data_IF_243095347954
#
_entry.id   IF_243095347954
#
_cell.length_a   1.000
_cell.length_b   1.000
_cell.length_c   1.000
_cell.angle_alpha   90.00
_cell.angle_beta   90.00
_cell.angle_gamma   90.00
#
_symmetry.space_group_name_H-M   'P 1'
#
loop_
_entity.id
_entity.type
_entity.pdbx_description
1 polymer ?
#
# COMPACT_ATOMS: atom_id res chain seq x y z
N UNK A 1 -11.52 -9.35 -17.36
CA UNK A 1 -10.18 -9.10 -17.02
C UNK A 1 -10.69 -8.26 -15.97
N UNK A 2 -11.63 -7.15 -16.08
CA UNK A 2 -12.02 -5.97 -14.74
C UNK A 2 -12.95 -6.89 -13.62
N UNK A 3 -13.68 -7.80 -14.10
CA UNK A 3 -14.70 -8.68 -12.62
C UNK A 3 -13.40 -9.71 -12.30
N UNK A 4 -12.53 -10.04 -12.93
CA UNK A 4 -11.62 -10.60 -12.02
C UNK A 4 -10.65 -9.98 -11.06
N UNK A 5 -9.99 -8.63 -11.38
CA UNK A 5 -9.47 -7.76 -10.24
C UNK A 5 -10.44 -7.16 -9.86
N UNK A 6 -12.01 -7.22 -10.04
CA UNK A 6 -13.29 -6.19 -8.94
C UNK A 6 -13.15 -7.85 -7.82
N UNK A 7 -12.92 -9.30 -8.60
CA UNK A 7 -13.14 -10.01 -7.21
C UNK A 7 -11.97 -10.20 -6.23
N UNK A 8 -10.74 -10.02 -7.27
CA UNK A 8 -9.19 -10.45 -6.41
C UNK A 8 -8.88 -9.05 -5.32
N UNK A 9 -9.72 -7.67 -5.79
CA UNK A 9 -9.38 -6.98 -4.73
C UNK A 9 -10.27 -6.32 -3.64
N UNK A 10 -11.52 -6.91 -3.60
CA UNK A 10 -12.81 -6.75 -3.20
C UNK A 10 -13.45 -7.51 -2.78
N UNK A 11 -13.43 -8.87 -2.79
CA UNK A 11 -14.09 -10.14 -2.36
C UNK A 11 -13.45 -10.23 -1.02
N UNK A 12 -14.27 -9.89 -0.05
CA UNK A 12 -13.81 -10.05 1.65
C UNK A 12 -12.51 -9.34 2.11
N UNK A 13 -12.91 -8.28 1.58
CA UNK A 13 -11.74 -7.46 1.97
C UNK A 13 -11.83 -6.59 2.88
N UNK A 14 -12.95 -6.62 3.93
CA UNK A 14 -13.18 -5.95 5.08
C UNK A 14 -13.04 -7.47 5.96
N UNK A 15 -13.01 -8.97 5.60
CA UNK A 15 -13.01 -9.82 6.39
C UNK A 15 -11.91 -10.60 7.06
N UNK A 16 -10.49 -9.76 6.53
CA UNK A 16 -9.21 -10.17 6.88
C UNK A 16 -8.92 -9.19 7.91
N UNK A 17 -8.16 -9.80 9.41
CA UNK A 17 -7.57 -9.09 10.61
C UNK A 17 -7.12 -7.97 9.94
N UNK A 18 -6.92 -6.73 11.15
CA UNK A 18 -6.07 -5.75 10.75
C UNK A 18 -4.24 -6.24 10.96
N UNK A 19 -3.80 -5.70 9.90
CA UNK A 19 -2.34 -6.00 10.30
C UNK A 19 -1.69 -5.15 10.77
N UNK A 20 -0.78 -5.77 11.85
CA UNK A 20 -0.18 -4.80 12.37
C UNK A 20 0.86 -4.11 12.15
N UNK A 21 1.66 -2.88 12.66
CA UNK A 21 2.82 -2.28 11.71
C UNK A 21 2.14 -1.10 11.30
N UNK A 22 2.79 -1.08 9.77
CA UNK A 22 1.84 0.12 8.97
C UNK A 22 0.20 0.50 8.59
N UNK A 23 -0.21 -0.78 8.20
CA UNK A 23 -1.98 -0.97 7.47
C UNK A 23 -2.59 -0.53 9.83
N UNK A 24 -2.34 -0.73 11.06
CA UNK A 24 -2.39 -0.25 11.53
C UNK A 24 -2.32 1.05 12.38
N UNK A 25 -1.21 0.94 11.82
CA UNK A 25 -0.84 2.38 12.68
C UNK A 25 -1.26 3.72 11.70
N UNK A 26 -1.56 3.61 10.22
CA UNK A 26 -1.98 4.48 9.42
C UNK A 26 -3.42 4.90 9.62
N UNK A 27 -4.14 3.10 9.91
CA UNK A 27 -5.46 3.60 10.36
C UNK A 27 -5.82 4.11 11.69
N UNK A 28 -5.14 3.87 12.65
CA UNK A 28 -5.22 4.80 14.00
C UNK A 28 -4.84 6.31 14.01
N UNK A 29 -3.85 6.42 13.17
CA UNK A 29 -3.30 8.25 12.77
C UNK A 29 -4.68 8.34 11.83
N UNK A 30 -5.59 8.61 10.81
CA UNK A 30 -6.59 8.61 10.42
C UNK A 30 -7.98 8.59 10.69
N UNK A 31 -8.24 7.36 11.87
CA UNK A 31 -9.27 7.49 13.09
C UNK A 31 -8.77 8.62 13.92
N UNK A 32 -7.98 9.14 14.66
CA UNK A 32 -7.81 9.89 15.43
C UNK A 32 -7.46 11.42 14.87
N UNK A 33 -6.89 11.30 13.51
CA UNK A 33 -7.22 12.61 12.78
C UNK A 33 -8.84 12.81 12.55
N UNK A 34 -9.77 11.78 12.32
CA UNK A 34 -11.37 12.42 11.92
C UNK A 34 -11.79 12.81 13.14
N UNK A 35 -11.44 11.72 14.23
CA UNK A 35 -11.95 12.41 15.77
C UNK A 35 -11.52 13.85 16.02
N UNK A 36 -10.34 13.74 15.97
CA UNK A 36 -9.87 15.05 16.85
C UNK A 36 -10.37 16.37 15.85
N UNK A 37 -10.97 16.33 14.44
CA UNK A 37 -10.58 17.13 13.49
C UNK A 37 -9.41 17.88 12.67
N UNK A 38 -8.62 16.99 13.07
CA UNK A 38 -6.87 17.50 12.51
C UNK A 38 -6.50 17.24 11.27
N UNK A 39 -6.68 17.38 10.45
CA UNK A 39 -6.29 16.79 9.16
C UNK A 39 -4.86 17.22 8.78
N UNK A 40 -4.15 17.82 9.51
CA UNK A 40 -2.75 18.16 9.15
C UNK A 40 -1.78 17.28 10.36
N UNK A 41 -1.81 16.83 11.19
CA UNK A 41 -1.04 16.55 12.15
C UNK A 41 -1.19 14.92 12.29
N UNK A 42 -0.97 14.16 12.21
CA UNK A 42 -1.02 12.55 12.51
C UNK A 42 -0.71 12.32 13.94
N UNK A 43 -1.84 11.65 14.66
CA UNK A 43 -1.59 11.36 16.29
C UNK A 43 -1.55 9.70 16.21
N UNK A 44 -0.90 9.11 17.43
CA UNK A 44 -1.07 8.06 17.40
C UNK A 44 -1.43 7.68 19.16
N UNK A 45 -1.96 7.17 19.20
CA UNK A 45 -2.90 7.08 21.12
C UNK A 45 -2.89 8.68 21.58
N UNK A 46 -3.63 9.57 20.80
CA UNK A 46 -3.84 11.11 20.92
C UNK A 46 -2.29 11.91 20.91
N UNK A 47 -1.42 11.60 20.49
CA UNK A 47 0.09 12.32 20.56
C UNK A 47 0.57 12.22 19.52
N UNK A 48 1.38 13.46 18.65
CA UNK A 48 1.72 13.89 17.75
C UNK A 48 2.56 12.48 17.59
N UNK A 49 2.56 12.01 16.06
CA UNK A 49 3.30 11.08 15.47
C UNK A 49 4.30 11.12 14.63
N UNK A 50 5.53 10.96 15.43
CA UNK A 50 6.78 11.74 14.60
C UNK A 50 7.46 9.99 14.05
N UNK A 51 6.94 8.69 14.87
CA UNK A 51 7.24 7.20 14.13
C UNK A 51 6.84 7.62 12.70
N UNK A 52 5.24 7.58 12.07
CA UNK A 52 4.99 7.39 10.95
C UNK A 52 5.23 8.93 10.15
N UNK A 53 6.60 8.86 9.64
CA UNK A 53 6.70 10.24 8.96
C UNK A 53 5.98 10.49 7.62
N UNK A 54 4.86 10.22 7.22
CA UNK A 54 4.25 10.48 5.93
C UNK A 54 3.58 11.80 5.86
N UNK A 55 3.55 12.35 4.82
CA UNK A 55 2.67 13.59 4.37
C UNK A 55 0.84 12.81 4.49
N UNK A 56 0.45 13.99 4.45
CA UNK A 56 -0.88 13.37 4.95
C UNK A 56 -2.41 12.79 3.75
N UNK A 57 -1.55 12.97 2.95
CA UNK A 57 -2.75 12.25 1.51
C UNK A 57 -3.50 10.72 2.22
N UNK A 58 -2.28 9.87 2.73
CA UNK A 58 -2.67 8.42 2.65
C UNK A 58 -3.27 8.14 3.73
N UNK A 59 -3.24 9.25 4.87
CA UNK A 59 -4.44 9.36 5.86
C UNK A 59 -5.58 9.98 5.24
N UNK A 60 -6.05 11.27 4.52
CA UNK A 60 -7.10 11.13 3.90
C UNK A 60 -7.85 10.53 3.19
N UNK A 61 -7.10 9.13 2.30
CA UNK A 61 -7.17 8.35 1.77
C UNK A 61 -8.49 7.07 2.95
N UNK A 62 -7.70 6.61 3.95
CA UNK A 62 -8.15 6.01 4.99
C UNK A 62 -9.43 6.58 5.38
N UNK A 63 -9.23 8.11 5.27
CA UNK A 63 -10.50 8.67 6.38
C UNK A 63 -11.32 9.31 5.16
N UNK A 64 -11.33 9.08 4.16
CA UNK A 64 -12.53 9.17 3.28
C UNK A 64 -13.19 7.66 3.19
N UNK A 65 -12.15 6.91 3.25
CA UNK A 65 -12.90 5.26 3.19
C UNK A 65 -13.63 4.78 4.58
N UNK A 66 -13.38 5.49 5.80
CA UNK A 66 -13.68 5.65 7.16
C UNK A 66 -15.19 6.36 6.97
N UNK A 67 -15.11 7.71 6.27
CA UNK A 67 -16.63 8.13 6.22
C UNK A 67 -17.51 7.27 5.02
N UNK A 68 -16.83 6.85 3.93
CA UNK A 68 -17.71 6.44 3.14
C UNK A 68 -18.42 4.92 3.93
N UNK A 69 -17.72 4.22 4.32
CA UNK A 69 -18.06 2.82 5.01
C UNK A 69 -18.25 2.58 6.56
N UNK A 70 -17.83 3.52 7.22
CA UNK A 70 -18.02 3.19 8.84
C UNK A 70 -16.60 3.11 9.20
N UNK A 71 -16.12 3.20 10.54
CA UNK A 71 -15.42 2.71 11.23
C UNK A 71 -15.40 1.13 11.52
N UNK A 72 -14.18 0.51 10.20
CA UNK A 72 -14.35 -0.82 10.19
C UNK A 72 -13.03 -1.20 8.95
N UNK A 73 -12.59 -2.56 9.46
CA UNK A 73 -11.80 -2.83 8.60
C UNK A 73 -11.97 -2.95 7.10
N UNK A 74 -13.05 -2.73 6.23
CA UNK A 74 -13.24 -2.10 5.28
C UNK A 74 -13.42 -0.87 4.66
N UNK A 75 -13.55 0.14 5.21
CA UNK A 75 -13.13 1.33 5.65
C UNK A 75 -12.07 1.78 5.93
N UNK A 76 -10.71 0.95 6.36
CA UNK A 76 -9.81 1.14 5.78
C UNK A 76 -9.13 1.15 4.64
N UNK A 77 -9.45 -0.03 4.01
CA UNK A 77 -9.12 -0.99 2.75
C UNK A 77 -9.23 -0.11 1.80
N UNK A 78 -10.74 0.26 1.58
CA UNK A 78 -11.50 0.74 0.74
C UNK A 78 -10.50 1.58 -0.36
N UNK A 79 -10.35 2.49 -0.11
CA UNK A 79 -9.48 3.50 -0.81
C UNK A 79 -7.99 2.76 -1.74
N UNK A 80 -7.61 1.95 -1.06
CA UNK A 80 -5.76 1.07 -1.52
C UNK A 80 -6.53 0.49 -2.61
N UNK A 81 -8.42 -0.48 -2.40
CA UNK A 81 -8.59 -1.11 -3.64
C UNK A 81 -9.34 -0.41 -4.71
N UNK A 82 -9.58 0.49 -4.44
CA UNK A 82 -9.80 1.66 -5.53
C UNK A 82 -8.89 2.16 -6.54
N UNK A 83 -7.73 2.47 -5.88
CA UNK A 83 -6.59 2.74 -6.23
C UNK A 83 -6.04 1.51 -6.88
N UNK A 84 -5.75 0.85 -6.36
CA UNK A 84 -5.36 -0.43 -7.28
C UNK A 84 -6.11 -0.60 -8.80
N UNK A 85 -7.48 -1.01 -8.61
CA UNK A 85 -8.23 -1.14 -9.63
C UNK A 85 -7.85 0.13 -10.79
N UNK A 86 -8.57 1.31 -10.45
CA UNK A 86 -7.97 2.63 -11.15
C UNK A 86 -6.13 2.50 -12.07
N UNK A 87 -5.13 1.90 -11.50
CA UNK A 87 -4.32 1.39 -11.83
C UNK A 87 -4.06 0.34 -13.10
N UNK A 88 -4.93 -0.83 -12.51
CA UNK A 88 -5.26 -1.30 -13.85
C UNK A 88 -6.33 -1.15 -15.04
N UNK A 89 -6.86 0.38 -14.91
CA UNK A 89 -7.84 0.85 -15.60
C UNK A 89 -6.74 1.83 -16.45
N UNK A 90 -6.39 2.66 -15.57
CA UNK A 90 -5.22 3.89 -16.93
C UNK A 90 -4.33 3.18 -17.20
N UNK A 91 -3.70 1.68 -17.07
CA UNK A 91 -3.03 1.24 -18.08
C UNK A 91 -3.57 0.29 -18.96
N UNK A 92 -4.86 -0.42 -18.68
CA UNK A 92 -5.20 -0.88 -19.81
C UNK A 92 -5.53 0.79 -20.86
N UNK A 93 -6.15 1.79 -21.01
CA UNK A 93 -6.39 2.58 -21.30
C UNK A 93 -5.38 3.29 -22.14
N UNK A 94 -4.09 3.19 -21.14
CA UNK A 94 -3.11 4.07 -21.96
C UNK A 94 -2.67 2.88 -22.98
N UNK A 95 -2.19 1.20 -22.81
CA UNK A 95 -1.96 0.31 -23.68
C UNK A 95 -2.65 -0.21 -24.96
N UNK A 96 -4.45 -0.02 -24.61
CA UNK A 96 -5.29 0.21 -25.75
C UNK A 96 -5.07 1.14 -26.92
N UNK A 97 -4.88 2.29 -26.36
CA UNK A 97 -4.85 3.42 -27.54
C UNK A 97 -3.78 3.46 -27.96
N UNK A 98 -2.37 3.18 -27.46
CA UNK A 98 -1.22 2.98 -28.12
C UNK A 98 -0.85 1.99 -28.83
N UNK A 99 -0.98 1.01 -27.99
CA UNK A 99 -0.66 -0.52 -28.78
C UNK A 99 -1.83 -1.74 -28.89
N UNK A 100 -3.32 -1.01 -28.71
CA UNK A 100 -4.05 -2.05 -29.38
C UNK A 100 -4.86 -2.69 -28.34
N UNK A 101 -6.26 -3.46 -29.00
CA UNK A 101 -6.60 -4.29 -27.85
C UNK A 101 -6.38 -5.60 -26.94
N UNK A 102 -5.72 -6.28 -27.89
CA UNK A 102 -4.87 -7.47 -27.27
C UNK A 102 -3.63 -7.12 -26.73
N UNK A 103 -3.06 -6.23 -26.53
CA UNK A 103 -1.76 -5.68 -25.56
C UNK A 103 -2.54 -4.87 -24.09
N UNK A 104 -3.56 -4.37 -24.59
CA UNK A 104 -4.39 -4.04 -23.30
C UNK A 104 -5.06 -5.18 -22.49
N UNK A 105 -5.44 -6.53 -22.75
CA UNK A 105 -6.03 -7.56 -22.62
C UNK A 105 -5.02 -8.35 -21.79
N UNK A 106 -3.99 -8.29 -22.26
CA UNK A 106 -2.90 -8.85 -21.56
C UNK A 106 -1.93 -8.56 -20.78
N UNK A 107 -2.12 -6.86 -20.93
CA UNK A 107 -1.23 -6.05 -19.78
C UNK A 107 -2.22 -6.09 -18.30
N UNK A 108 -3.49 -5.83 -18.46
CA UNK A 108 -4.65 -6.25 -17.44
C UNK A 108 -4.39 -7.41 -17.35
N UNK A 109 -4.62 -8.60 -17.84
CA UNK A 109 -4.30 -9.97 -17.59
C UNK A 109 -2.85 -10.16 -16.32
N UNK A 110 -2.20 -9.80 -17.43
CA UNK A 110 -0.53 -9.72 -15.83
C UNK A 110 -0.45 -8.99 -15.00
N UNK A 111 -1.15 -7.72 -14.71
CA UNK A 111 -1.17 -6.78 -13.91
C UNK A 111 -2.23 -7.21 -12.58
N UNK A 112 -3.79 -7.92 -12.84
CA UNK A 112 -4.18 -8.55 -12.29
C UNK A 112 -4.69 -9.79 -11.71
N UNK A 113 -2.99 -10.51 -12.36
CA UNK A 113 -2.86 -11.97 -11.42
C UNK A 113 -1.44 -12.04 -10.88
N UNK A 114 -0.97 -10.40 -10.74
CA UNK A 114 0.25 -9.66 -10.16
C UNK A 114 0.05 -10.11 -8.57
N UNK A 115 0.62 -11.57 -7.97
CA UNK A 115 0.27 -11.40 -6.31
C UNK A 115 0.62 -10.41 -5.56
N UNK A 116 2.17 -10.02 -5.87
CA UNK A 116 2.66 -9.20 -5.17
C UNK A 116 1.91 -7.64 -4.68
N UNK A 117 1.41 -7.27 -6.18
CA UNK A 117 0.50 -6.03 -6.39
C UNK A 117 -0.96 -6.06 -5.57
N UNK A 118 -1.36 -7.04 -5.49
CA UNK A 118 -2.58 -7.15 -5.70
C UNK A 118 -2.76 -7.38 -3.60
N UNK A 119 -1.88 -8.53 -2.90
CA UNK A 119 -1.79 -8.95 -1.60
C UNK A 119 -0.92 -8.45 -0.79
N UNK A 120 0.02 -8.26 -1.25
CA UNK A 120 1.13 -8.23 0.19
C UNK A 120 1.05 -6.18 0.19
N UNK A 121 1.03 -5.60 0.97
CA UNK A 121 1.21 -3.85 1.39
C UNK A 121 0.67 -3.08 0.15
N UNK A 122 -0.77 -3.47 -0.34
CA UNK A 122 -1.01 -2.92 -1.55
C UNK A 122 -2.65 -3.17 -1.85
N UNK A 123 -3.04 -3.43 -2.84
CA UNK A 123 -4.52 -3.46 -3.36
C UNK A 123 -5.25 -3.72 -2.29
N UNK A 124 -5.05 -5.18 -0.80
CA UNK A 124 -6.19 -5.32 0.18
C UNK A 124 -5.52 -4.80 1.45
N UNK A 125 -4.50 -3.97 1.62
CA UNK A 125 -4.25 -2.94 3.36
C UNK A 125 -4.37 -1.75 2.82
N UNK A 126 -4.33 -1.23 3.98
CA UNK A 126 -4.93 0.20 4.81
C UNK A 126 -3.46 0.90 4.54
N UNK A 127 -2.79 0.74 3.54
CA UNK A 127 -1.35 1.31 3.65
C UNK A 127 -1.28 2.24 2.22
N UNK A 128 -0.17 3.14 2.50
CA UNK A 128 0.22 4.50 1.51
C UNK A 128 0.61 3.45 0.41
N UNK A 129 0.67 2.48 0.23
CA UNK A 129 1.07 1.62 -1.17
C UNK A 129 0.45 1.98 -2.67
N UNK A 130 -0.67 1.29 -2.69
CA UNK A 130 -1.67 1.06 -3.62
C UNK A 130 -1.83 2.09 -3.97
N UNK A 131 -2.22 3.51 -3.17
CA UNK A 131 -2.42 5.19 -3.59
C UNK A 131 -1.13 5.98 -4.37
N UNK A 132 0.05 5.20 -3.38
CA UNK A 132 1.29 5.93 -4.10
C UNK A 132 1.49 5.07 -5.71
N UNK A 133 1.18 4.04 -6.07
CA UNK A 133 1.43 3.36 -7.24
C UNK A 133 0.70 3.75 -8.42
N UNK A 134 -0.24 4.05 -7.86
CA UNK A 134 -1.46 4.70 -8.56
C UNK A 134 -1.04 6.22 -8.88
N UNK A 135 -0.83 6.79 -7.75
CA UNK A 135 -0.03 8.26 -8.44
C UNK A 135 1.01 8.29 -9.01
N UNK A 136 2.48 7.37 -8.85
CA UNK A 136 3.03 6.82 -9.73
C UNK A 136 3.12 6.42 -11.34
N UNK A 137 1.86 5.68 -11.01
CA UNK A 137 1.22 5.28 -12.72
C UNK A 137 0.72 6.38 -13.16
N UNK A 138 0.62 7.11 -13.09
CA UNK A 138 -0.69 8.14 -13.42
C UNK A 138 0.77 9.48 -13.71
N UNK A 139 1.36 9.93 -13.07
CA UNK A 139 2.98 10.49 -13.18
C UNK A 139 3.57 9.82 -14.39
N UNK A 140 4.10 9.01 -14.68
CA UNK A 140 4.48 8.29 -15.61
C UNK A 140 3.57 7.94 -16.95
N UNK A 141 2.68 7.70 -16.82
CA UNK A 141 1.57 7.07 -18.09
C UNK A 141 1.78 8.70 -18.63
N UNK A 142 1.27 9.81 -17.81
CA UNK A 142 1.07 11.37 -18.17
C UNK A 142 2.32 11.90 -18.64
N UNK A 143 3.46 11.38 -17.96
CA UNK A 143 5.13 11.81 -18.78
C UNK A 143 5.58 11.04 -20.51
N UNK A 144 4.41 9.97 -20.72
CA UNK A 144 5.18 9.59 -22.11
C UNK A 144 3.82 9.86 -23.08
N UNK A 145 2.70 10.44 -22.22
CA UNK A 145 1.25 11.29 -23.15
C UNK A 145 2.01 12.46 -23.47
N UNK A 146 3.01 13.01 -22.31
CA UNK A 146 3.43 14.56 -23.21
C UNK A 146 4.44 14.82 -24.55
N UNK A 147 4.74 13.39 -25.17
CA UNK A 147 4.95 13.00 -26.63
C UNK A 147 3.92 14.13 -27.66
N UNK A 148 2.74 13.73 -26.93
CA UNK A 148 1.93 14.14 -28.04
C UNK A 148 0.91 15.42 -27.02
N UNK A 149 1.41 16.04 -26.03
CA UNK A 149 0.71 16.88 -25.89
C UNK A 149 0.94 17.55 -24.27
N UNK A 150 1.81 18.31 -24.52
CA UNK A 150 2.58 19.42 -23.62
C UNK A 150 1.66 19.63 -21.90
N UNK A 151 0.14 19.56 -22.17
CA UNK A 151 -0.57 19.37 -20.94
C UNK A 151 -0.04 18.07 -20.09
N UNK A 152 -0.19 16.92 -20.98
CA UNK A 152 0.51 15.93 -19.54
C UNK A 152 1.92 16.03 -19.14
N UNK A 153 2.36 16.83 -19.32
CA UNK A 153 3.73 16.83 -18.56
C UNK A 153 3.18 17.80 -17.21
N UNK A 154 2.26 18.89 -17.45
CA UNK A 154 1.82 19.71 -16.09
C UNK A 154 1.07 18.69 -15.49
N UNK A 155 0.26 17.72 -15.68
CA UNK A 155 -0.32 16.59 -15.22
C UNK A 155 0.39 15.30 -14.31
N UNK A 156 1.81 15.15 -15.08
CA UNK A 156 2.91 14.42 -14.64
C UNK A 156 3.57 14.89 -13.57
N UNK A 157 3.69 16.12 -13.46
CA UNK A 157 4.38 17.40 -12.30
C UNK A 157 3.28 17.19 -11.32
N UNK A 158 2.10 17.76 -11.21
CA UNK A 158 0.73 17.35 -10.23
C UNK A 158 0.60 15.65 -9.85
N UNK A 159 0.77 14.67 -10.21
CA UNK A 159 0.46 13.28 -9.69
C UNK A 159 2.13 12.87 -9.11
N UNK A 160 3.25 13.64 -9.62
CA UNK A 160 4.18 13.66 -8.91
C UNK A 160 3.70 14.23 -7.19
N UNK A 161 3.82 15.73 -7.19
CA UNK A 161 3.27 15.83 -5.77
C UNK A 161 2.59 15.18 -4.94
N UNK A 162 1.46 14.73 -5.52
CA UNK A 162 0.42 13.92 -4.61
C UNK A 162 1.23 12.26 -4.65
N UNK A 163 1.75 12.05 -5.06
CA UNK A 163 2.73 10.41 -4.93
C UNK A 163 4.05 11.32 -3.91
N UNK A 164 4.35 12.08 -3.44
CA UNK A 164 5.18 12.92 -2.43
C UNK A 164 4.30 13.15 -1.04
N UNK A 165 3.22 14.04 -1.41
CA UNK A 165 2.25 13.86 -0.33
C UNK A 165 1.69 12.87 0.13
N UNK A 166 1.95 11.35 -0.43
CA UNK A 166 1.30 10.21 0.01
C UNK A 166 2.43 9.73 0.59
N UNK A 167 3.86 9.28 0.15
CA UNK A 167 4.76 8.57 0.53
C UNK A 167 6.22 9.28 0.38
N UNK A 168 6.36 10.90 0.63
CA UNK A 168 7.71 11.34 0.58
C UNK A 168 8.42 11.17 -0.31
N UNK A 169 9.81 11.24 0.48
CA UNK A 169 10.91 10.78 -0.70
C UNK A 169 11.00 9.85 -1.39
N UNK A 170 10.17 8.26 -1.52
CA UNK A 170 9.89 7.68 -2.49
C UNK A 170 9.51 8.16 -3.67
N UNK A 171 8.34 9.26 -3.71
CA UNK A 171 8.56 9.84 -5.28
C UNK A 171 9.49 10.76 -5.95
N UNK A 172 10.67 10.63 -4.84
CA UNK A 172 12.21 11.37 -5.86
C UNK A 172 12.28 9.87 -7.29
N UNK A 173 11.90 8.96 -6.89
CA UNK A 173 12.14 8.17 -8.03
C UNK A 173 11.32 8.81 -9.73
N UNK A 174 10.04 9.42 -9.43
CA UNK A 174 9.22 9.95 -10.41
C UNK A 174 9.85 11.19 -10.84
N UNK A 175 10.51 11.89 -10.18
CA UNK A 175 11.56 12.61 -10.70
C UNK A 175 13.07 12.52 -11.11
N UNK A 176 13.84 11.93 -10.83
CA UNK A 176 14.45 10.88 -11.42
C UNK A 176 14.16 10.49 -13.00
N UNK A 177 12.69 9.62 -13.14
CA UNK A 177 12.78 8.94 -14.65
C UNK A 177 12.30 10.22 -15.30
N UNK A 178 11.23 10.90 -15.04
CA UNK A 178 11.47 12.21 -15.50
C UNK A 178 12.43 13.13 -16.23
N UNK A 179 13.15 13.29 -15.02
CA UNK A 179 14.64 14.03 -15.25
C UNK A 179 15.58 13.23 -17.04
N UNK A 180 15.80 11.79 -16.66
CA UNK A 180 16.18 11.21 -17.45
C UNK A 180 15.62 11.22 -18.60
N UNK A 181 14.30 10.86 -18.62
CA UNK A 181 13.46 10.33 -20.21
C UNK A 181 13.77 11.95 -20.49
N UNK A 182 13.83 13.32 -20.29
CA UNK A 182 13.50 14.43 -21.05
C UNK A 182 15.51 14.45 -21.67
N UNK A 183 15.85 14.08 -20.91
CA UNK A 183 17.24 13.87 -21.30
C UNK A 183 17.54 12.70 -22.51
N UNK A 184 17.25 11.49 -22.18
CA UNK A 184 17.25 10.77 -23.35
C UNK A 184 16.51 10.54 -24.71
N UNK A 185 15.45 11.48 -24.32
CA UNK A 185 14.51 11.45 -25.79
C UNK A 185 14.64 13.11 -25.80
N UNK A 186 16.04 13.87 -25.71
CA UNK A 186 16.49 14.69 -26.40
C UNK A 186 15.58 16.02 -26.40
N UNK A 187 14.07 15.95 -25.53
CA UNK A 187 13.01 16.95 -25.15
C UNK A 187 13.96 18.13 -24.62
N UNK A 188 13.98 19.23 -25.57
CA UNK A 188 13.85 20.57 -24.64
C UNK A 188 12.79 21.08 -24.58
N UNK A 189 12.71 21.80 -23.43
CA UNK A 189 11.39 22.47 -22.96
C UNK A 189 11.69 24.17 -22.63
N UNK A 190 10.68 24.90 -23.05
CA UNK A 190 11.21 26.27 -22.83
C UNK A 190 11.13 26.45 -21.47
N UNK A 191 12.28 27.63 -20.68
CA UNK A 191 11.62 27.95 -19.50
C UNK A 191 10.28 28.45 -18.89
N UNK A 192 9.25 28.68 -19.81
CA UNK A 192 8.18 28.60 -19.22
C UNK A 192 7.89 27.50 -18.90
N UNK A 193 7.92 26.45 -19.40
CA UNK A 193 7.43 24.99 -19.50
C UNK A 193 8.17 24.79 -18.36
N UNK A 194 9.30 24.47 -17.89
CA UNK A 194 10.18 24.56 -16.98
C UNK A 194 9.64 25.17 -15.27
N UNK A 195 9.42 26.21 -15.53
CA UNK A 195 8.64 26.77 -14.53
C UNK A 195 7.27 26.50 -14.51
N UNK A 196 6.45 25.97 -15.36
CA UNK A 196 5.06 25.51 -14.88
C UNK A 196 5.00 24.26 -14.45
N UNK A 197 6.12 23.39 -15.02
CA UNK A 197 6.11 22.11 -14.56
C UNK A 197 6.91 22.20 -12.97
N UNK A 198 7.62 22.46 -12.67
CA UNK A 198 8.03 23.16 -11.41
C UNK A 198 7.45 23.68 -10.40
N UNK A 199 6.25 24.31 -10.80
CA UNK A 199 5.16 24.77 -9.87
C UNK A 199 3.93 23.62 -9.42
N UNK A 200 3.93 22.93 -10.61
CA UNK A 200 2.83 21.68 -10.60
C UNK A 200 3.30 20.64 -9.73
N UNK A 201 4.90 20.60 -9.25
CA UNK A 201 5.39 19.82 -8.86
C UNK A 201 5.80 19.90 -7.00
N UNK A 202 6.01 21.37 -6.99
CA UNK A 202 6.21 21.98 -5.75
C UNK A 202 4.90 22.72 -5.29
N UNK A 203 4.36 23.64 -5.87
CA UNK A 203 3.11 23.90 -5.25
C UNK A 203 2.17 23.11 -4.15
N UNK A 204 2.15 22.46 -4.12
CA UNK A 204 1.08 21.09 -3.03
C UNK A 204 1.91 20.85 -2.52
N UNK A 205 2.98 20.53 -2.30
CA UNK A 205 4.25 20.41 -0.96
C UNK A 205 4.36 21.12 -0.43
N UNK A 206 4.67 22.26 -1.04
CA UNK A 206 5.00 24.16 -0.04
C UNK A 206 3.66 23.97 0.46
N UNK A 207 2.71 24.61 -0.02
CA UNK A 207 1.09 24.91 0.48
C UNK A 207 1.10 23.97 1.92
N UNK A 208 1.21 21.99 1.66
CA UNK A 208 1.23 21.12 3.05
C UNK A 208 2.34 21.84 4.08
N UNK A 209 3.48 21.79 3.41
CA UNK A 209 4.77 22.02 4.42
C UNK A 209 4.81 23.58 5.34
N UNK A 210 3.96 24.64 4.60
CA UNK A 210 3.63 25.78 5.25
C UNK A 210 2.50 25.55 6.48
N UNK A 211 1.84 25.06 5.81
CA UNK A 211 0.47 24.50 7.02
C UNK A 211 1.39 23.54 8.10
N UNK A 212 1.52 22.74 7.54
CA UNK A 212 2.62 21.83 8.68
C UNK A 212 2.55 22.55 9.60
N UNK A 213 3.79 23.23 9.04
CA UNK A 213 4.90 24.25 9.84
C UNK A 213 4.42 24.96 10.92
N UNK A 214 3.03 25.14 10.66
CA UNK A 214 2.24 26.32 12.03
C UNK A 214 2.02 25.44 12.96
N UNK A 215 2.07 24.05 12.84
CA UNK A 215 1.69 23.04 13.95
C UNK A 215 2.74 22.38 15.02
N UNK A 216 4.01 22.49 14.18
CA UNK A 216 5.21 21.96 14.99
C UNK A 216 6.51 22.36 14.20
N UNK A 217 6.46 23.73 14.03
CA UNK A 217 7.56 23.97 13.31
C UNK A 217 8.34 23.41 12.26
N UNK A 218 9.76 22.89 12.34
CA UNK A 218 10.55 22.25 11.69
C UNK A 218 10.64 20.68 12.24
N UNK A 219 10.14 20.59 13.22
CA UNK A 219 10.17 19.18 13.82
C UNK A 219 9.66 17.92 13.20
N UNK A 220 8.11 18.00 12.57
CA UNK A 220 8.61 16.96 11.26
C UNK A 220 8.89 16.82 10.43
N UNK A 221 9.35 17.88 9.68
CA UNK A 221 10.82 18.04 8.32
C UNK A 221 11.83 17.91 8.84
N UNK A 222 12.59 17.77 10.25
CA UNK A 222 13.72 17.05 10.77
C UNK A 222 13.90 15.86 10.89
N UNK A 223 12.79 15.41 11.36
CA UNK A 223 12.50 13.87 11.49
C UNK A 223 11.76 12.92 10.22
N UNK A 224 11.55 13.59 9.11
CA UNK A 224 11.19 13.10 8.23
C UNK A 224 12.28 13.52 6.83
N UNK A 225 13.24 14.35 6.56
CA UNK A 225 14.55 14.33 6.34
C UNK A 225 15.97 13.20 6.89
N UNK A 226 15.84 13.42 8.15
CA UNK A 226 16.83 12.38 9.34
C UNK A 226 16.72 11.14 9.15
N UNK A 227 15.32 10.84 9.52
CA UNK A 227 14.79 9.17 9.69
C UNK A 227 14.68 8.60 8.41
N UNK A 228 13.58 9.23 7.66
CA UNK A 228 12.88 8.72 6.87
C UNK A 228 13.66 8.52 5.11
N UNK A 229 14.28 9.69 4.88
CA UNK A 229 15.48 10.08 3.96
C UNK A 229 16.93 9.34 4.08
N UNK A 230 17.44 10.00 5.27
CA UNK A 230 18.71 9.51 5.22
C UNK A 230 19.18 8.12 6.36
N UNK A 231 18.50 8.30 7.42
CA UNK A 231 18.72 6.82 8.11
C UNK A 231 18.36 5.94 6.59
N UNK A 232 17.23 5.65 6.32
CA UNK A 232 16.48 4.47 5.65
C UNK A 232 17.90 3.89 4.26
N UNK A 233 18.39 5.21 3.69
CA UNK A 233 19.43 5.20 2.95
C UNK A 233 20.05 4.39 3.42
N UNK A 234 21.18 5.08 4.37
CA UNK A 234 22.34 4.49 4.87
C UNK A 234 22.75 3.79 5.87
N UNK A 235 21.46 2.97 6.37
CA UNK A 235 21.59 2.24 7.72
C UNK A 235 20.30 1.25 7.48
N UNK A 236 20.35 0.19 7.65
CA UNK A 236 19.40 -0.88 8.31
C UNK A 236 18.48 -0.76 9.18
N UNK A 237 17.12 -0.23 9.42
CA UNK A 237 16.30 0.17 10.05
C UNK A 237 15.59 -0.78 10.15
N UNK A 238 15.11 -0.93 11.90
CA UNK A 238 13.79 -2.27 12.20
C UNK A 238 14.31 -3.43 11.64
N UNK A 239 15.59 -4.14 11.41
CA UNK A 239 15.90 -5.02 11.11
C UNK A 239 15.78 -5.74 9.43
N UNK A 240 15.34 -4.49 8.73
CA UNK A 240 15.21 -4.69 7.51
C UNK A 240 16.47 -4.93 6.40
N UNK A 241 17.00 -5.62 6.53
CA UNK A 241 18.21 -6.00 5.85
C UNK A 241 18.33 -6.83 4.26
N UNK A 242 19.29 -6.46 3.66
CA UNK A 242 19.13 -7.93 2.27
C UNK A 242 20.12 -7.13 1.51
N UNK A 243 20.44 -7.81 0.82
CA UNK A 243 22.20 -7.84 0.17
C UNK A 243 21.62 -7.07 -1.08
N UNK A 244 22.35 -7.12 -2.25
CA UNK A 244 21.85 -6.33 -3.63
C UNK A 244 20.95 -7.61 -4.34
N UNK A 245 20.95 -8.33 -4.06
CA UNK A 245 20.01 -9.66 -4.99
C UNK A 245 18.47 -9.51 -4.25
N UNK A 246 18.66 -8.84 -3.24
CA UNK A 246 16.93 -8.75 -2.90
C UNK A 246 15.98 -8.38 -3.42
N UNK A 247 15.56 -7.69 -4.05
CA UNK A 247 14.35 -7.19 -5.19
C UNK A 247 14.57 -8.13 -6.48
N UNK A 248 15.56 -8.80 -6.90
CA UNK A 248 15.67 -9.97 -7.90
C UNK A 248 15.03 -11.27 -7.01
N UNK A 249 15.28 -11.26 -6.04
CA UNK A 249 14.92 -12.62 -5.62
C UNK A 249 13.10 -12.33 -4.86
N UNK A 250 13.11 -10.74 -4.56
CA UNK A 250 11.47 -10.47 -4.26
C UNK A 250 10.72 -11.13 -5.73
N UNK A 251 11.11 -10.26 -6.93
CA UNK A 251 10.63 -10.60 -8.10
C UNK A 251 10.36 -12.18 -8.56
N UNK A 252 11.74 -12.88 -8.32
CA UNK A 252 11.80 -14.16 -8.59
C UNK A 252 10.52 -15.28 -8.09
N UNK A 253 10.37 -14.68 -6.61
CA UNK A 253 9.31 -15.16 -5.77
C UNK A 253 8.00 -15.00 -6.16
N UNK A 254 7.66 -13.89 -6.29
CA UNK A 254 6.29 -13.53 -6.56
C UNK A 254 5.68 -12.96 -7.67
N UNK A 255 6.98 -13.53 -8.59
CA UNK A 255 6.83 -12.97 -10.60
C UNK A 255 7.49 -13.78 -11.99
N UNK A 256 7.93 -15.30 -11.16
CA UNK A 256 9.24 -15.63 -11.93
C UNK A 256 8.34 -16.43 -12.77
N UNK A 257 6.63 -16.28 -13.05
CA UNK A 257 6.83 -17.00 -14.64
C UNK A 257 6.57 -16.31 -15.42
N UNK A 258 6.16 -14.66 -15.07
CA UNK A 258 5.99 -13.78 -16.32
C UNK A 258 7.04 -13.18 -16.93
N UNK A 259 8.07 -13.43 -15.81
CA UNK A 259 9.51 -12.93 -15.85
C UNK A 259 10.15 -14.05 -17.05
N UNK A 260 9.95 -15.53 -16.60
CA UNK A 260 10.29 -16.49 -17.31
C UNK A 260 9.82 -16.35 -19.10
N UNK A 261 8.12 -15.82 -18.97
CA UNK A 261 7.65 -15.18 -20.48
C UNK A 261 8.32 -14.25 -21.00
N UNK A 262 8.57 -13.13 -19.99
CA UNK A 262 9.32 -12.22 -20.92
C UNK A 262 10.47 -11.95 -21.46
N UNK A 263 11.82 -13.25 -21.03
CA UNK A 263 12.62 -13.59 -20.97
C UNK A 263 12.70 -13.98 -22.37
N UNK A 264 11.96 -15.65 -22.72
CA UNK A 264 11.12 -15.89 -23.44
C UNK A 264 10.92 -15.44 -24.58
N UNK A 265 10.03 -14.28 -24.52
CA UNK A 265 9.48 -13.22 -25.54
C UNK A 265 10.72 -12.69 -25.78
N UNK A 266 11.79 -12.10 -25.26
CA UNK A 266 12.82 -11.30 -25.64
C UNK A 266 13.62 -12.06 -26.60
N UNK A 267 14.25 -13.17 -26.28
CA UNK A 267 15.01 -14.69 -26.80
C UNK A 267 14.26 -14.60 -28.31
N UNK A 268 12.55 -15.22 -28.52
CA UNK A 268 12.04 -15.30 -29.68
C UNK A 268 12.47 -13.65 -30.64
N UNK A 269 12.30 -12.45 -29.82
CA UNK A 269 12.77 -11.34 -30.86
C UNK A 269 13.99 -11.33 -30.98
N UNK A 270 15.00 -11.43 -30.79
CA UNK A 270 16.71 -11.34 -30.75
C UNK A 270 16.98 -12.61 -31.71
N UNK A 271 16.12 -13.67 -31.65
CA UNK A 271 16.46 -14.71 -32.76
C UNK A 271 16.14 -14.21 -34.09
N UNK A 272 14.85 -13.52 -33.95
CA UNK A 272 14.35 -13.77 -35.35
C UNK A 272 15.31 -11.83 -36.15
N UNK A 273 16.28 -11.46 -35.79
CA UNK A 273 16.78 -9.98 -36.34
C UNK A 273 15.20 -8.73 -36.36
N UNK A 274 14.33 -9.41 -35.83
CA UNK A 274 12.94 -8.11 -35.58
C UNK A 274 13.70 -7.61 -34.14
N UNK A 275 13.22 -5.83 -35.08
CA UNK A 275 13.84 -4.37 -34.44
C UNK A 275 12.21 -4.77 -33.22
N UNK A 276 12.26 -4.59 -31.18
CA UNK A 276 11.73 -4.64 -30.99
C UNK A 276 10.85 -3.75 -31.30
N UNK A 277 10.96 -2.84 -32.28
CA UNK A 277 10.45 -1.50 -31.93
C UNK A 277 10.99 -0.79 -33.17
N UNK A 278 9.74 -0.31 -33.84
CA UNK A 278 10.32 0.46 -34.88
C UNK A 278 10.80 2.04 -34.82
N UNK A 279 12.06 1.50 -35.13
CA UNK A 279 12.98 2.96 -34.79
C UNK A 279 13.02 4.20 -35.75
N UNK A 280 11.78 3.79 -36.85
CA UNK A 280 11.60 5.01 -37.56
C UNK A 280 10.32 5.80 -37.03
N UNK A 281 9.57 5.35 -36.01
CA UNK A 281 8.25 5.94 -35.25
C UNK A 281 9.40 6.89 -33.98
N UNK A 282 9.47 7.91 -33.70
CA UNK A 282 10.06 8.50 -32.34
C UNK A 282 9.40 8.69 -31.33
N UNK A 283 7.73 8.69 -31.59
CA UNK A 283 6.98 8.67 -30.49
C UNK A 283 7.07 7.10 -29.59
N UNK A 284 6.76 5.53 -30.77
CA UNK A 284 7.36 4.28 -30.13
C UNK A 284 8.64 4.46 -29.33
N UNK A 285 9.48 4.97 -29.85
CA UNK A 285 11.12 5.06 -29.20
C UNK A 285 10.97 5.70 -27.66
N UNK A 286 10.36 7.07 -27.66
CA UNK A 286 10.21 8.03 -26.69
C UNK A 286 9.54 6.86 -25.36
N UNK A 287 8.42 6.02 -25.79
CA UNK A 287 7.55 5.26 -24.95
C UNK A 287 8.60 3.92 -24.26
N UNK A 288 9.46 3.60 -25.05
CA UNK A 288 10.03 2.38 -25.12
C UNK A 288 11.40 2.80 -24.04
N UNK A 289 11.76 4.44 -24.19
CA UNK A 289 12.72 4.70 -22.70
C UNK A 289 11.71 4.67 -21.84
N UNK A 290 10.95 5.39 -21.97
CA UNK A 290 10.07 5.78 -20.49
C UNK A 290 9.43 4.33 -19.73
N UNK A 291 9.36 3.38 -20.45
CA UNK A 291 8.83 2.12 -19.85
C UNK A 291 10.35 1.26 -19.15
N UNK A 292 11.49 1.40 -19.76
CA UNK A 292 12.77 0.69 -19.17
C UNK A 292 12.92 1.67 -18.35
N UNK A 293 13.00 3.24 -18.20
CA UNK A 293 13.67 3.75 -17.04
C UNK A 293 12.34 3.34 -15.78
N UNK A 294 11.13 3.95 -16.55
CA UNK A 294 10.33 2.65 -15.02
C UNK A 294 10.83 1.97 -14.18
N UNK A 295 11.38 0.52 -15.52
CA UNK A 295 11.61 -0.65 -14.27
C UNK A 295 12.74 -0.03 -13.57
N UNK A 296 13.50 0.49 -14.56
CA UNK A 296 15.47 0.05 -14.09
C UNK A 296 15.72 0.99 -13.04
N UNK A 297 15.14 2.38 -13.34
CA UNK A 297 15.35 3.75 -11.76
C UNK A 297 14.82 2.85 -10.77
N UNK A 298 13.81 2.75 -10.40
CA UNK A 298 13.43 2.25 -9.18
C UNK A 298 13.69 0.72 -8.55
N UNK A 299 14.10 -0.33 -9.39
CA UNK A 299 14.70 -1.17 -9.34
C UNK A 299 16.61 -0.69 -8.82
N UNK A 300 16.68 0.03 -9.37
CA UNK A 300 18.72 0.29 -8.97
C UNK A 300 18.41 1.25 -8.35
N UNK A 301 17.30 2.12 -7.72
CA UNK A 301 17.58 3.29 -6.20
C UNK A 301 17.38 2.61 -4.86
N UNK A 302 16.45 1.25 -4.96
CA UNK A 302 15.77 0.55 -4.42
C UNK A 302 17.07 -0.71 -3.77
N UNK A 303 17.61 -1.33 -5.07
CA UNK A 303 18.51 -2.18 -4.65
C UNK A 303 19.97 -1.31 -4.00
N UNK A 304 20.38 0.09 -3.84
CA UNK A 304 21.66 0.57 -3.79
C UNK A 304 20.76 1.52 -2.03
N UNK A 305 19.71 1.47 -1.87
CA UNK A 305 18.89 2.05 -0.47
C UNK A 305 19.71 0.62 0.56
N UNK A 306 20.03 0.95 1.83
CA UNK A 306 20.32 0.29 2.64
C UNK A 306 19.17 -0.27 3.68
N UNK A 307 18.17 -0.40 4.16
CA UNK A 307 16.53 -0.70 4.41
C UNK A 307 15.82 -1.07 3.21
N UNK A 308 15.79 -2.81 3.13
CA UNK A 308 14.93 -3.51 2.06
C UNK A 308 13.75 -4.16 2.79
N UNK A 309 13.12 -3.70 1.79
CA UNK A 309 11.47 -3.83 2.47
C UNK A 309 10.26 -4.10 0.97
N UNK A 310 10.12 -5.57 1.02
CA UNK A 310 9.26 -6.18 0.18
C UNK A 310 8.77 -5.14 -0.78
N UNK A 311 7.94 -3.95 -0.21
CA UNK A 311 7.16 -3.91 -1.01
C UNK A 311 7.72 -1.99 -2.08
N UNK A 312 8.43 -1.65 -1.61
CA UNK A 312 9.14 -0.51 -2.28
C UNK A 312 9.15 -1.02 -3.83
N UNK A 313 9.32 -2.28 -4.17
CA UNK A 313 9.65 -2.86 -5.75
C UNK A 313 8.11 -2.15 -6.31
N UNK A 314 6.75 -2.07 -5.55
CA UNK A 314 5.14 -2.56 -6.27
C UNK A 314 5.04 -1.52 -7.66
N UNK A 315 6.21 -0.07 -7.41
CA UNK A 315 5.28 0.69 -9.11
C UNK A 315 6.57 0.14 -10.08
N UNK A 316 7.10 -1.17 -9.96
CA UNK A 316 7.87 -1.68 -11.28
C UNK A 316 6.47 -2.74 -12.08
N UNK A 317 5.45 -2.69 -11.43
CA UNK A 317 4.63 -3.93 -11.89
C UNK A 317 3.99 -3.38 -13.10
N UNK A 318 3.13 -2.39 -12.83
CA UNK A 318 2.53 -1.33 -14.03
C UNK A 318 3.77 -1.69 -15.45
N UNK A 319 4.62 -1.38 -15.25
CA UNK A 319 5.30 -1.12 -16.52
C UNK A 319 5.98 -2.43 -16.82
N UNK A 320 5.79 -3.29 -16.07
CA UNK A 320 6.20 -4.97 -16.50
C UNK A 320 5.07 -5.48 -16.89
N UNK A 321 3.60 -5.23 -16.87
CA UNK A 321 2.88 -5.70 -16.88
C UNK A 321 2.40 -5.15 -18.65
N UNK A 322 2.93 -3.95 -18.88
CA UNK A 322 2.64 -3.13 -20.37
C UNK A 322 3.64 -3.72 -21.13
N UNK A 323 4.72 -3.69 -20.91
CA UNK A 323 5.65 -4.53 -21.69
C UNK A 323 5.87 -5.92 -21.62
N UNK A 324 5.03 -7.14 -20.96
CA UNK A 324 4.86 -8.06 -21.48
C UNK A 324 3.40 -8.33 -22.19
N UNK A 325 2.65 -7.43 -22.35
CA UNK A 325 1.50 -7.20 -22.86
C UNK A 325 1.71 -6.90 -24.22
N UNK A 326 2.53 -5.64 -24.68
CA UNK A 326 2.80 -5.10 -25.84
C UNK A 326 3.69 -6.66 -26.59
N UNK A 327 5.20 -7.30 -26.02
CA UNK A 327 5.65 -8.13 -26.55
C UNK A 327 4.41 -9.17 -26.92
N UNK A 328 4.07 -9.77 -26.11
CA UNK A 328 3.34 -11.02 -26.10
C UNK A 328 1.85 -11.03 -27.29
N UNK A 329 1.17 -9.53 -27.68
CA UNK A 329 0.62 -9.39 -28.54
C UNK A 329 1.77 -9.32 -29.56
N UNK A 330 2.27 -8.74 -30.22
CA UNK A 330 3.07 -8.82 -31.33
C UNK A 330 3.55 -9.98 -31.90
N UNK A 331 3.71 -10.82 -30.90
CA UNK A 331 4.05 -12.20 -31.09
C UNK A 331 2.41 -13.01 -30.97
N UNK A 332 1.72 -12.69 -30.73
CA UNK A 332 0.70 -13.83 -30.87
C UNK A 332 -0.31 -13.12 -32.44
N UNK A 333 0.46 -12.01 -32.91
CA UNK A 333 -0.05 -11.67 -34.34
C UNK A 333 0.96 -11.64 -35.10
N UNK A 334 1.73 -12.00 -35.26
CA UNK A 334 3.08 -12.32 -36.25
C UNK A 334 3.72 -13.34 -36.62
N UNK A 335 3.85 -13.93 -35.72
CA UNK A 335 4.62 -15.27 -35.66
C UNK A 335 4.17 -16.65 -35.82
N UNK A 336 5.07 -17.62 -35.63
CA UNK A 336 4.72 -18.81 -36.17
C UNK A 336 3.71 -19.66 -35.53
N UNK A 337 2.84 -20.35 -36.15
CA UNK A 337 2.01 -20.81 -35.23
C UNK A 337 2.39 -21.46 -33.99
N UNK A 338 3.30 -22.56 -34.04
CA UNK A 338 4.12 -23.36 -32.48
C UNK A 338 4.21 -22.19 -31.86
N UNK A 339 4.88 -20.93 -31.75
CA UNK A 339 5.51 -20.53 -30.73
C UNK A 339 4.10 -19.69 -30.40
N UNK A 340 3.12 -19.62 -31.02
CA UNK A 340 1.79 -18.51 -31.00
C UNK A 340 1.44 -19.38 -29.63
N UNK A 341 1.41 -20.65 -30.10
CA UNK A 341 0.63 -21.71 -29.34
C UNK A 341 1.36 -22.29 -27.94
N UNK A 342 2.62 -21.89 -28.06
CA UNK A 342 3.54 -22.35 -26.87
C UNK A 342 3.62 -21.59 -26.32
N UNK A 343 3.61 -19.81 -26.54
CA UNK A 343 3.33 -18.10 -25.63
C UNK A 343 2.36 -18.35 -25.02
N UNK A 344 1.14 -18.71 -25.79
CA UNK A 344 -0.67 -18.53 -24.91
C UNK A 344 -0.90 -19.41 -23.71
N UNK A 345 -0.20 -20.81 -24.12
CA UNK A 345 -0.20 -21.59 -23.30
C UNK A 345 0.06 -21.56 -21.76
N UNK A 346 1.47 -21.10 -22.35
CA UNK A 346 2.29 -19.93 -20.96
C UNK A 346 1.87 -19.46 -20.29
N UNK A 347 1.21 -17.94 -21.26
CA UNK A 347 0.43 -17.21 -20.20
C UNK A 347 -0.95 -17.54 -19.61
N UNK A 348 -1.27 -18.69 -20.18
CA UNK A 348 -2.92 -18.99 -19.64
C UNK A 348 -2.20 -19.97 -18.13
N UNK A 349 -0.80 -20.99 -18.59
CA UNK A 349 -0.60 -21.36 -17.12
C UNK A 349 -0.01 -20.14 -16.09
N UNK A 350 0.48 -19.38 -16.24
CA UNK A 350 1.06 -18.48 -15.37
C UNK A 350 -0.02 -17.34 -14.68
N UNK A 351 -1.05 -17.00 -15.46
CA UNK A 351 -1.97 -16.24 -15.17
C UNK A 351 -3.16 -17.08 -14.40
N UNK A 352 -3.65 -19.07 -14.70
CA UNK A 352 -4.36 -19.70 -13.72
C UNK A 352 -3.14 -20.07 -12.54
N UNK A 353 -1.94 -20.17 -12.49
CA UNK A 353 -1.20 -20.36 -10.99
C UNK A 353 -1.11 -18.99 -10.11
N UNK A 354 -1.00 -17.97 -10.76
CA UNK A 354 -1.20 -16.64 -9.69
C UNK A 354 -2.77 -16.32 -9.46
N UNK A 355 -3.79 -16.44 -10.42
CA UNK A 355 -5.10 -16.97 -9.87
C UNK A 355 -5.40 -17.43 -9.17
N UNK A 356 -5.05 -18.81 -9.05
CA UNK A 356 -5.05 -19.96 -8.12
C UNK A 356 -4.34 -19.66 -6.60
N UNK A 357 -3.31 -18.89 -6.32
CA UNK A 357 -3.15 -18.56 -5.17
C UNK A 357 -3.16 -17.22 -4.58
N UNK A 358 -4.11 -16.37 -5.62
CA UNK A 358 -5.17 -14.93 -4.85
C UNK A 358 -6.26 -15.19 -4.95
N UNK A 359 -6.87 -16.35 -5.10
CA UNK A 359 -7.83 -16.98 -4.71
C UNK A 359 -8.02 -18.18 -3.11
N UNK A 360 -6.88 -18.46 -3.46
CA UNK A 360 -6.60 -19.32 -2.34
C UNK A 360 -6.34 -18.32 -0.80
N UNK A 361 -5.60 -17.29 -0.69
CA UNK A 361 -5.47 -16.22 -0.14
C UNK A 361 -6.83 -15.96 -0.06
N UNK A 362 -7.48 -14.74 -0.84
CA UNK A 362 -9.08 -14.18 -0.61
C UNK A 362 -9.81 -15.03 -0.45
N UNK A 363 -10.08 -16.15 -0.20
CA UNK A 363 -11.25 -17.05 0.03
C UNK A 363 -10.66 -17.60 1.61
N UNK A 364 -9.35 -17.47 1.78
CA UNK A 364 -9.37 -18.47 3.52
C UNK A 364 -8.77 -16.90 4.17
N UNK A 365 -9.70 -16.35 4.83
CA UNK A 365 -8.99 -15.22 5.90
C UNK A 365 -8.67 -15.85 7.26
N UNK A 366 -7.70 -15.94 7.70
CA UNK A 366 -7.43 -16.31 8.36
C UNK A 366 -7.57 -15.00 10.05
N UNK A 367 -8.41 -16.07 11.03
CA UNK A 367 -8.88 -14.79 12.26
C UNK A 367 -7.50 -14.82 12.83
N UNK A 368 -7.69 -13.30 13.63
CA UNK A 368 -6.84 -13.19 14.85
C UNK A 368 -7.85 -13.46 16.21
N UNK A 369 -7.62 -14.37 16.80
CA UNK A 369 -8.44 -14.33 17.95
C UNK A 369 -8.63 -13.34 18.77
N UNK A 370 -7.57 -12.55 19.17
CA UNK A 370 -7.00 -11.44 20.37
C UNK A 370 -8.04 -10.34 19.61
N UNK A 371 -8.16 -10.14 18.01
CA UNK A 371 -8.60 -8.95 17.55
C UNK A 371 -10.47 -9.10 17.49
N UNK A 372 -10.64 -10.49 17.17
CA UNK A 372 -11.86 -11.18 17.06
C UNK A 372 -12.46 -11.12 18.70
N UNK A 373 -11.86 -11.56 19.71
CA UNK A 373 -12.28 -10.92 21.57
C UNK A 373 -12.40 -9.43 21.60
N UNK A 374 -11.47 -8.57 20.88
CA UNK A 374 -11.88 -6.88 21.40
C UNK A 374 -12.97 -6.93 20.47
N UNK A 375 -13.25 -6.86 19.23
CA UNK A 375 -14.41 -6.92 18.14
C UNK A 375 -15.92 -7.36 19.14
N UNK A 376 -15.47 -8.47 19.50
CA UNK A 376 -17.04 -8.68 20.06
C UNK A 376 -17.41 -7.52 21.59
N UNK A 377 -16.56 -6.91 21.72
CA UNK A 377 -16.83 -5.49 22.59
C UNK A 377 -17.85 -4.74 21.76
N UNK A 378 -18.28 -5.00 20.42
CA UNK A 378 -18.96 -4.14 19.49
C UNK A 378 -20.36 -4.50 20.54
N UNK A 379 -20.85 -5.82 20.74
CA UNK A 379 -21.75 -5.72 21.72
C UNK A 379 -22.42 -5.48 22.67
N UNK A 380 -21.78 -4.70 23.55
CA UNK A 380 -21.28 -4.42 24.75
C UNK A 380 -22.60 -3.39 24.75
N UNK A 381 -23.01 -2.84 25.91
CA UNK A 381 -23.70 -1.99 26.09
C UNK A 381 -23.05 -1.06 26.84
N UNK A 382 -23.41 0.41 26.51
CA UNK A 382 -22.20 1.83 27.57
C UNK A 382 -21.06 1.52 27.98
N UNK A 383 -20.11 0.92 26.66
CA UNK A 383 -19.07 0.78 26.47
C UNK A 383 -17.82 1.73 25.89
N UNK A 384 -18.58 2.57 25.13
CA UNK A 384 -18.04 3.64 24.73
C UNK A 384 -16.70 4.25 25.67
N UNK A 385 -15.91 4.92 24.48
CA UNK A 385 -14.49 5.55 25.24
C UNK A 385 -13.90 4.72 26.58
N UNK A 386 -14.31 3.49 27.34
CA UNK A 386 -13.76 2.71 28.12
C UNK A 386 -12.12 2.77 27.71
N UNK A 387 -11.47 2.85 28.89
CA UNK A 387 -10.05 2.28 29.22
C UNK A 387 -10.23 0.77 29.05
N UNK A 388 -9.40 0.27 27.95
CA UNK A 388 -8.88 -1.01 27.77
C UNK A 388 -7.45 -1.48 28.36
N UNK A 389 -7.33 -2.26 29.30
CA UNK A 389 -5.99 -2.56 29.57
C UNK A 389 -6.05 -3.97 29.47
N UNK A 390 -4.64 -4.46 29.68
CA UNK A 390 -4.55 -6.06 29.31
C UNK A 390 -3.23 -6.59 30.56
N UNK A 391 -3.98 -7.77 31.27
CA UNK A 391 -3.15 -8.38 32.28
C UNK A 391 -2.46 -9.35 31.64
N UNK A 392 -1.27 -9.16 32.52
CA UNK A 392 -0.20 -10.01 32.59
C UNK A 392 0.59 -10.04 34.19
N UNK A 393 0.58 -11.08 34.66
CA UNK A 393 1.25 -11.76 36.00
C UNK A 393 2.00 -10.73 36.50
N UNK A 394 2.93 -10.60 35.77
CA UNK A 394 4.61 -10.38 36.04
C UNK A 394 5.08 -8.68 35.41
N UNK A 395 4.06 -8.40 34.84
CA UNK A 395 4.91 -6.80 33.61
C UNK A 395 3.73 -6.11 34.33
N UNK A 396 4.28 -4.85 34.18
CA UNK A 396 3.84 -3.63 34.97
C UNK A 396 3.24 -2.56 34.05
N UNK A 397 3.45 -2.58 32.91
CA UNK A 397 3.57 -2.15 31.79
C UNK A 397 3.18 -2.55 30.31
N UNK A 398 1.73 -3.21 29.86
CA UNK A 398 1.11 -3.89 28.78
C UNK A 398 1.74 -3.30 27.45
N UNK A 399 2.31 -4.11 26.37
CA UNK A 399 3.03 -4.02 25.38
C UNK A 399 1.21 -4.24 24.77
N UNK A 400 1.04 -3.07 23.54
CA UNK A 400 -0.01 -3.24 22.73
C UNK A 400 0.59 -3.31 20.88
N UNK A 401 -0.04 -4.47 20.51
CA UNK A 401 0.20 -4.27 19.06
C UNK A 401 -0.28 -3.42 18.22
N UNK A 402 -0.24 -3.09 17.27
CA UNK A 402 -1.02 -1.75 16.72
C UNK A 402 -2.46 -1.83 16.36
N UNK A 403 -2.42 -3.10 16.14
CA UNK A 403 -4.04 -3.94 15.03
C UNK A 403 -4.94 -3.77 16.44
N UNK A 404 -4.39 -4.34 17.95
CA UNK A 404 -5.39 -4.22 18.42
C UNK A 404 -5.71 -2.91 19.32
N UNK A 405 -4.83 -1.49 19.03
CA UNK A 405 -5.11 -0.59 19.45
C UNK A 405 -6.22 -0.28 18.06
N UNK A 406 -6.02 -0.60 17.14
CA UNK A 406 -6.94 -0.06 16.18
C UNK A 406 -8.07 -0.27 15.80
N UNK A 407 -8.55 -1.61 16.52
CA UNK A 407 -9.46 -2.71 16.55
C UNK A 407 -10.12 -2.07 17.72
N UNK A 408 -9.77 -1.94 18.74
CA UNK A 408 -10.12 -1.13 19.69
C UNK A 408 -10.99 0.22 19.82
N UNK A 409 -10.17 0.83 19.14
CA UNK A 409 -10.04 2.01 18.75
C UNK A 409 -11.74 2.49 17.95
N UNK A 410 -12.11 1.42 16.64
CA UNK A 410 -12.94 1.26 15.54
C UNK A 410 -14.10 0.66 15.97
N UNK A 411 -13.82 -0.36 17.37
CA UNK A 411 -14.95 -1.01 17.50
C UNK A 411 -15.94 0.20 18.64
N UNK A 412 -15.36 0.34 19.49
CA UNK A 412 -16.21 1.16 20.30
C UNK A 412 -15.63 2.55 21.08
N UNK A 413 -14.91 3.10 20.37
CA UNK A 413 -13.11 4.00 20.85
C UNK A 413 -13.05 3.66 22.00
N UNK A 414 -12.33 2.35 21.97
CA UNK A 414 -11.69 2.10 23.44
C UNK A 414 -10.44 2.74 23.09
N UNK A 415 -10.36 3.51 24.75
CA UNK A 415 -8.65 3.89 24.85
C UNK A 415 -7.24 2.47 25.22
N UNK A 416 -7.16 2.27 24.39
CA UNK A 416 -5.97 1.08 25.02
C UNK A 416 -4.96 1.76 26.03
N UNK A 417 -4.61 1.77 27.20
CA UNK A 417 -3.49 1.67 28.02
C UNK A 417 -2.59 0.61 28.47
N UNK A 418 -1.18 1.73 28.93
CA UNK A 418 0.14 0.81 29.30
C UNK A 418 0.08 0.24 30.28
N UNK A 419 -1.01 1.41 31.21
CA UNK A 419 -1.00 0.45 33.09
C UNK A 419 -1.32 -0.86 33.59
N UNK A 420 -1.00 -1.27 34.24
CA UNK A 420 -1.07 -2.67 34.84
C UNK A 420 -2.69 -2.66 35.38
N UNK A 421 -2.61 -4.19 36.06
CA UNK A 421 -3.88 -4.38 37.11
C UNK A 421 -4.12 -3.40 37.83
N UNK A 422 -3.04 -2.79 38.36
CA UNK A 422 -3.59 -2.32 39.67
C UNK A 422 -4.35 -0.70 38.90
N UNK A 423 -3.22 -0.35 37.86
CA UNK A 423 -4.54 0.85 37.02
C UNK A 423 -5.62 0.50 36.93
N UNK A 424 -5.91 -0.71 36.16
CA UNK A 424 -7.41 -1.41 35.85
C UNK A 424 -8.35 -1.44 37.29
N UNK A 425 -7.41 -1.76 38.11
CA UNK A 425 -8.77 -1.86 39.25
C UNK A 425 -9.05 -0.53 39.84
N UNK A 426 -8.49 0.80 39.64
CA UNK A 426 -8.71 1.91 39.67
C UNK A 426 -9.18 2.85 39.20
N UNK A 427 -10.04 2.41 38.12
CA UNK A 427 -10.50 2.98 36.68
C UNK A 427 -11.80 2.61 36.68
N UNK A 428 -12.82 3.02 37.03
CA UNK A 428 -14.66 3.06 37.33
C UNK A 428 -14.69 2.23 35.67
N UNK A 429 -14.44 3.07 34.73
CA UNK A 429 -14.90 2.62 33.20
C UNK A 429 -13.90 2.12 32.48
N UNK A 430 -13.78 0.77 32.83
CA UNK A 430 -12.33 0.24 32.16
C UNK A 430 -12.88 -0.98 31.60
N UNK A 431 -12.23 -1.53 31.07
CA UNK A 431 -12.13 -3.26 30.81
C UNK A 431 -10.58 -3.59 30.94
N UNK A 432 -10.20 -5.52 31.11
CA UNK A 432 -9.47 -6.06 31.29
C UNK A 432 -9.63 -7.11 30.42
N UNK A 433 -8.52 -6.72 29.49
CA UNK A 433 -7.99 -8.14 28.48
C UNK A 433 -7.10 -9.10 29.08
N UNK A 434 -7.16 -10.58 29.03
CA UNK A 434 -6.63 -11.43 29.96
C UNK A 434 -6.83 -12.75 29.01
N UNK A 435 -5.17 -12.89 28.79
CA UNK A 435 -4.83 -13.93 28.21
C UNK A 435 -5.48 -15.45 28.85
N UNK A 436 -5.64 -16.96 28.00
CA UNK A 436 -6.25 -17.54 28.93
C UNK A 436 -5.10 -17.92 29.26
N UNK A 437 -4.24 -18.26 28.96
CA UNK A 437 -3.17 -18.91 30.51
C UNK A 437 -2.56 -18.13 31.60
N UNK A 438 -3.47 -16.48 31.41
CA UNK A 438 -3.08 -16.11 32.59
C UNK A 438 -4.26 -16.02 33.78
N UNK A 439 -5.37 -16.56 33.03
CA UNK A 439 -6.62 -16.47 33.64
C UNK A 439 -6.78 -18.08 34.67
N UNK A 440 -7.02 -17.11 36.43
CA UNK A 440 -7.97 -17.97 37.39
C UNK A 440 -8.91 -17.34 37.74
N UNK A 441 -9.68 -18.76 38.50
CA UNK A 441 -10.68 -18.38 38.97
C UNK A 441 -10.43 -17.70 40.24
N UNK A 442 -9.77 -17.70 40.87
CA UNK A 442 -8.94 -16.77 41.85
C UNK A 442 -8.85 -14.83 41.21
N UNK A 443 -8.44 -15.10 40.35
CA UNK A 443 -8.35 -13.39 39.26
C UNK A 443 -9.53 -12.50 39.64
N UNK A 444 -10.81 -13.69 39.10
CA UNK A 444 -12.02 -13.13 39.16
C UNK A 444 -12.96 -13.13 40.45
N UNK A 445 -12.49 -14.17 41.13
CA UNK A 445 -13.51 -13.98 42.65
C UNK A 445 -12.42 -13.03 43.64
N UNK A 446 -11.66 -13.09 43.94
CA UNK A 446 -10.56 -12.48 44.59
C UNK A 446 -10.68 -10.19 44.12
N UNK A 447 -11.16 -9.92 42.98
CA UNK A 447 -11.27 -8.98 42.66
C UNK A 447 -12.39 -8.60 42.33
N UNK A 448 -13.50 -9.57 42.77
CA UNK A 448 -15.46 -9.36 42.23
C UNK A 448 -15.70 -9.19 40.74
N UNK A 449 -14.52 -9.27 40.03
CA UNK A 449 -14.60 -9.13 38.73
C UNK A 449 -15.79 -9.83 37.60
N UNK A 450 -16.41 -9.30 36.37
CA UNK A 450 -17.47 -10.13 35.96
C UNK A 450 -16.62 -10.51 33.99
N UNK A 451 -17.22 -11.74 33.75
CA UNK A 451 -16.68 -11.93 32.70
C UNK A 451 -17.80 -11.48 31.73
N UNK A 452 -17.44 -10.48 30.96
CA UNK A 452 -18.54 -9.81 29.93
C UNK A 452 -18.16 -10.84 28.69
N UNK A 453 -17.24 -11.31 27.85
CA UNK A 453 -17.13 -12.04 26.84
C UNK A 453 -15.67 -13.01 26.63
N UNK A 454 -15.60 -13.80 26.00
CA UNK A 454 -14.67 -14.70 25.98
C UNK A 454 -14.67 -15.32 24.36
N UNK A 455 -13.18 -15.82 24.22
CA UNK A 455 -13.09 -16.92 22.73
C UNK A 455 -11.99 -17.90 23.01
N UNK A 456 -11.44 -18.10 22.19
CA UNK A 456 -10.07 -19.57 22.17
C UNK A 456 -8.67 -18.44 22.53
N UNK A 457 -8.70 -17.01 22.77
CA UNK A 457 -7.49 -15.77 22.97
C UNK A 457 -7.14 -15.64 24.38
N UNK A 458 -8.93 -15.91 24.86
CA UNK A 458 -9.02 -15.34 26.19
C UNK A 458 -10.49 -15.01 27.01
N UNK A 459 -10.20 -13.46 27.66
CA UNK A 459 -11.53 -13.27 28.52
C UNK A 459 -11.47 -11.66 28.66
N UNK A 460 -12.26 -11.11 28.38
CA UNK A 460 -12.83 -9.27 28.67
C UNK A 460 -13.07 -9.42 30.29
N UNK A 461 -12.72 -9.01 30.85
CA UNK A 461 -13.41 -8.84 32.00
C UNK A 461 -13.51 -7.31 32.69
N UNK A 462 -14.31 -7.07 33.56
CA UNK A 462 -14.95 -5.84 33.82
C UNK A 462 -15.44 -5.49 35.38
N UNK A 463 -15.44 -4.75 36.33
CA UNK A 463 -15.75 -4.47 37.62
C UNK A 463 -17.23 -4.40 37.66
N UNK A 464 -17.87 -3.84 36.70
CA UNK A 464 -19.39 -4.10 36.56
C UNK A 464 -20.06 -4.91 35.36
N UNK A 465 -21.43 -5.47 35.99
CA UNK A 465 -21.70 -6.32 34.73
C UNK A 465 -22.56 -5.48 34.02
N UNK A 466 -21.95 -5.74 33.05
CA UNK A 466 -22.14 -5.00 31.36
C UNK A 466 -23.05 -5.79 30.77
N UNK A 467 -24.21 -5.30 30.24
CA UNK A 467 -25.00 -5.99 28.98
C UNK A 467 -24.63 -5.93 27.63
N UNK A 468 -25.33 -6.94 27.20
CA UNK A 468 -24.95 -7.22 25.76
C UNK A 468 -26.15 -6.72 25.30
N UNK A 469 -25.95 -5.78 23.90
CA UNK A 469 -27.01 -5.23 22.93
C UNK A 469 -27.97 -6.51 22.41
N UNK A 470 -29.34 -5.92 22.94
CA UNK A 470 -30.14 -7.17 21.96
C UNK A 470 -30.16 -6.64 20.63
#
# INVERSE_FOLDING_TARGET
MLSIAFYNIFYHLGKFPIYSWDEARHGVNAYEMLRQGNFIVNTYRYKADYWNLKPPLSYWAIMAGYKLVGFNALGLRLISGICAMLTIIIVAIFVKKNFGNLASLLSMLTLSTSTQFLINHSARTGDADSLFVFLFTAAILSLLLSVKNDKWLYVSGFAFSLAFLTKSWHAGNIAVIMGLYLLFTGRKLSYKKWISLCLCMMAPILIWAVIRYQYDGFAFFKNMFEYDLLHRSTVPIEGHVGDESYYGIVLCRFYFLWLAILLGMILVYNFQNNVLFDKSNSENQSYIIGLCLWVIVPFILYTFAKTKIIWYILPIYPPLSIIIGILASKILMKERFLIRTVLLASILFAAHYYEGEIQTYVNNPIPNDQLSLIEKTKALDGVRGYSLYKYHPTRHKAVWAQSAVLTAELVNDLKVKSGDFHAFLKNDRALLLVKKRFFTKRLVTSNLLNIVTSNRWGYILSKEKIRIKH
#
